data_IF_184891057307
#
_entry.id   IF_184891057307
#
_cell.length_a   1.000
_cell.length_b   1.000
_cell.length_c   1.000
_cell.angle_alpha   90.00
_cell.angle_beta   90.00
_cell.angle_gamma   90.00
#
_symmetry.space_group_name_H-M   'P 1'
#
loop_
_entity.id
_entity.type
_entity.pdbx_description
1 polymer ?
#
# COMPACT_ATOMS: atom_id res chain seq x y z
N UNK A 1 14.34 9.96 -2.46
CA UNK A 1 14.43 9.47 -0.53
C UNK A 1 13.42 10.13 0.05
N UNK A 2 13.14 11.18 -0.10
CA UNK A 2 12.69 12.01 0.71
C UNK A 2 11.18 10.88 1.64
N UNK A 3 10.05 11.05 0.98
CA UNK A 3 9.01 9.94 0.62
C UNK A 3 9.14 8.51 1.35
N UNK A 4 10.31 8.14 1.41
CA UNK A 4 10.83 7.15 2.25
C UNK A 4 11.12 7.30 3.53
N UNK A 5 11.83 8.06 3.73
CA UNK A 5 12.52 8.32 5.47
C UNK A 5 11.49 9.08 6.13
N UNK A 6 10.45 9.90 5.61
CA UNK A 6 9.17 10.35 6.48
C UNK A 6 8.10 9.66 6.08
N UNK A 7 8.23 8.58 5.70
CA UNK A 7 7.34 7.63 6.33
C UNK A 7 7.07 7.15 7.51
N UNK A 8 5.34 7.41 8.25
CA UNK A 8 5.26 6.91 9.49
C UNK A 8 5.15 5.31 9.34
N UNK A 9 5.99 4.98 10.54
CA UNK A 9 6.77 3.41 10.90
C UNK A 9 5.25 2.78 11.31
N UNK A 10 4.10 3.37 12.20
CA UNK A 10 3.12 2.88 13.27
C UNK A 10 2.04 2.44 12.46
N UNK A 11 2.01 2.05 11.10
CA UNK A 11 0.83 1.77 9.79
C UNK A 11 1.89 0.45 9.51
N UNK A 12 1.19 0.04 9.84
CA UNK A 12 1.31 -1.52 8.81
C UNK A 12 1.46 -1.81 6.93
N UNK A 13 2.29 -2.45 6.50
CA UNK A 13 2.37 -2.42 4.97
C UNK A 13 0.91 -3.36 3.96
N UNK A 14 0.56 -3.51 3.51
CA UNK A 14 -0.52 -3.96 3.16
C UNK A 14 0.08 -5.73 1.91
N UNK A 15 -0.45 -6.54 2.30
CA UNK A 15 0.07 -7.66 1.77
C UNK A 15 -1.29 -8.40 1.05
N UNK A 16 -1.14 -8.65 -0.50
CA UNK A 16 -2.03 -9.23 -1.20
C UNK A 16 -1.68 -11.12 0.12
N UNK A 17 -2.77 -11.53 -0.67
CA UNK A 17 -3.49 -13.22 -0.03
C UNK A 17 -1.85 -14.10 -0.36
N UNK A 18 -1.93 -13.71 -1.43
CA UNK A 18 -0.26 -14.51 -1.89
C UNK A 18 1.10 -13.96 -1.32
N UNK A 19 0.94 -12.61 -0.74
CA UNK A 19 2.26 -12.47 0.62
C UNK A 19 2.87 -11.43 -0.32
N UNK A 20 2.55 -10.93 -1.85
CA UNK A 20 3.51 -9.76 -2.47
C UNK A 20 2.74 -8.11 -1.98
N UNK A 21 4.27 -7.55 -1.84
CA UNK A 21 3.13 -6.39 -1.12
C UNK A 21 2.83 -5.27 -2.01
N UNK A 22 1.59 -4.82 -1.44
CA UNK A 22 0.55 -3.88 -2.41
C UNK A 22 0.84 -2.34 -2.19
N UNK A 23 0.85 -2.09 -0.91
CA UNK A 23 1.32 -1.43 -0.71
C UNK A 23 2.00 -1.29 0.65
N UNK A 24 3.11 0.47 0.92
CA UNK A 24 3.72 0.77 1.78
C UNK A 24 5.00 0.30 1.68
N UNK A 25 5.38 0.12 0.04
CA UNK A 25 7.04 -0.26 -0.45
C UNK A 25 7.49 0.42 0.26
N UNK A 26 7.23 2.16 0.47
CA UNK A 26 8.82 2.99 1.47
C UNK A 26 8.81 3.16 2.91
N UNK A 27 7.55 2.16 3.48
CA UNK A 27 8.48 1.71 4.73
C UNK A 27 9.10 0.32 4.81
N UNK A 28 8.64 -0.74 3.53
CA UNK A 28 9.55 -1.55 3.78
C UNK A 28 10.75 -1.27 3.43
N UNK A 29 11.04 -0.03 2.20
CA UNK A 29 12.74 0.43 2.41
C UNK A 29 13.19 1.34 3.63
N UNK A 30 12.46 1.63 4.33
CA UNK A 30 12.83 2.48 5.33
C UNK A 30 13.28 1.38 6.68
N UNK A 31 12.65 0.38 6.56
CA UNK A 31 13.05 -1.18 7.19
C UNK A 31 14.38 -1.26 7.38
N UNK A 32 14.40 -1.96 5.53
CA UNK A 32 15.83 -2.29 5.53
C UNK A 32 16.80 -1.39 5.84
N UNK A 33 16.64 0.02 5.79
CA UNK A 33 17.81 1.26 5.58
C UNK A 33 17.94 1.10 7.28
N UNK A 34 16.73 0.78 8.29
CA UNK A 34 17.17 1.06 9.70
C UNK A 34 17.49 -0.41 10.21
N UNK A 35 17.77 -1.14 9.39
CA UNK A 35 18.47 -2.38 9.81
C UNK A 35 17.19 -3.64 10.64
N UNK A 36 16.16 -3.44 10.21
CA UNK A 36 14.83 -4.33 11.12
C UNK A 36 14.79 -5.36 10.13
N UNK A 37 14.90 -6.31 11.04
CA UNK A 37 14.26 -7.56 10.69
C UNK A 37 13.33 -8.01 10.30
N UNK A 38 12.18 -7.56 10.68
CA UNK A 38 10.64 -7.21 10.46
C UNK A 38 9.92 -5.87 10.22
N UNK A 39 8.82 -6.09 10.05
CA UNK A 39 7.70 -5.03 9.87
C UNK A 39 6.49 -5.29 9.62
N UNK A 40 5.66 -4.52 10.99
CA UNK A 40 4.03 -4.81 10.30
C UNK A 40 3.87 -4.86 9.24
N UNK A 41 2.29 -6.03 8.83
CA UNK A 41 2.13 -6.01 7.99
C UNK A 41 0.25 -6.34 8.17
N UNK A 42 -0.56 -6.19 7.29
CA UNK A 42 -1.62 -6.65 7.24
C UNK A 42 -2.23 -7.69 6.09
N UNK A 43 -2.15 -8.69 5.75
CA UNK A 43 -2.50 -9.77 4.74
C UNK A 43 -4.18 -9.90 4.22
N UNK A 44 -4.43 -9.05 3.24
CA UNK A 44 -5.79 -9.67 2.84
C UNK A 44 -6.01 -10.64 2.60
N UNK A 45 -7.37 -10.85 2.74
CA UNK A 45 -7.60 -13.08 2.90
C UNK A 45 -7.76 -13.08 1.27
N UNK A 46 -8.55 -12.30 0.71
CA UNK A 46 -8.45 -12.25 -1.20
C UNK A 46 -8.07 -10.39 -1.79
N UNK A 47 -7.22 -11.35 -2.82
CA UNK A 47 -6.92 -10.05 -3.83
C UNK A 47 -8.12 -10.44 -4.83
N UNK A 48 -8.83 -8.69 -4.87
CA UNK A 48 -10.09 -9.04 -5.38
C UNK A 48 -9.51 -8.18 -6.90
N UNK A 49 -9.98 -7.95 -8.25
CA UNK A 49 -9.19 -7.34 -9.48
C UNK A 49 -9.81 -6.46 -9.28
N UNK A 50 -8.93 -5.40 -9.85
CA UNK A 50 -9.91 -3.63 -9.56
C UNK A 50 -11.05 -3.56 -10.22
N UNK A 51 -12.09 -2.78 -10.12
CA UNK A 51 -13.46 -2.27 -10.62
C UNK A 51 -13.47 -1.88 -11.80
N UNK A 52 -12.03 -0.74 -12.01
CA UNK A 52 -11.76 -0.01 -12.89
C UNK A 52 -10.22 -0.20 -13.26
N UNK A 53 -10.13 -0.20 -14.75
CA UNK A 53 -8.83 -0.49 -15.16
C UNK A 53 -8.13 0.85 -16.93
N UNK A 54 -7.45 1.41 -16.43
CA UNK A 54 -7.08 2.45 -17.45
C UNK A 54 -8.00 3.27 -17.27
N UNK A 55 -9.22 3.51 -16.61
CA UNK A 55 -10.35 4.90 -16.97
C UNK A 55 -10.11 5.92 -16.17
N UNK A 56 -10.52 6.92 -17.75
CA UNK A 56 -10.07 8.57 -16.93
C UNK A 56 -11.23 8.90 -15.33
N UNK A 57 -10.44 9.36 -14.35
CA UNK A 57 -10.59 10.28 -13.42
C UNK A 57 -12.07 10.41 -13.26
N UNK A 58 -12.24 11.19 -14.49
CA UNK A 58 -14.01 12.47 -14.88
C UNK A 58 -14.83 10.59 -15.08
N UNK A 59 -14.78 9.29 -15.56
CA UNK A 59 -15.02 8.60 -16.11
C UNK A 59 -15.51 7.73 -14.74
N UNK A 60 -14.98 7.98 -13.38
CA UNK A 60 -15.20 7.23 -12.53
C UNK A 60 -16.35 7.66 -11.59
N UNK A 61 -17.21 6.57 -11.20
CA UNK A 61 -18.07 6.96 -10.46
C UNK A 61 -18.28 7.67 -8.83
N UNK A 62 -17.44 8.36 -9.45
CA UNK A 62 -17.14 9.31 -7.76
C UNK A 62 -19.23 9.43 -7.67
N UNK A 63 -19.32 9.39 -6.18
CA UNK A 63 -20.39 9.98 -5.69
C UNK A 63 -19.96 11.26 -5.41
N UNK A 64 -20.87 12.73 -5.73
CA UNK A 64 -20.38 13.84 -5.13
C UNK A 64 -20.69 13.96 -4.05
N UNK A 65 -19.66 14.36 -3.10
CA UNK A 65 -19.94 14.47 -1.57
C UNK A 65 -20.60 15.72 -1.64
N UNK A 66 -21.75 15.29 -1.23
CA UNK A 66 -22.95 16.51 -0.60
C UNK A 66 -22.64 16.49 0.67
#
# INVERSE_FOLDING_TARGET
MQLTLDADMNYPIILSNDGRVMYGMHRVVKAHLEGRSAIQAVRLPETVTPDFVGVAEADLPYEEAT
#
